data_IF_206489915414
#
_entry.id   IF_206489915414
#
_cell.length_a   1.000
_cell.length_b   1.000
_cell.length_c   1.000
_cell.angle_alpha   90.00
_cell.angle_beta   90.00
_cell.angle_gamma   90.00
#
_symmetry.space_group_name_H-M   'P 1'
#
loop_
_entity.id
_entity.type
_entity.pdbx_description
1 polymer ?
#
# COMPACT_ATOMS: atom_id res chain seq x y z
N UNK A 1 -12.89 -46.71 -2.98
CA UNK A 1 -12.39 -45.59 -3.31
C UNK A 1 -12.34 -44.71 -2.93
N UNK A 2 -11.29 -44.22 -2.18
CA UNK A 2 -11.26 -42.66 -0.99
C UNK A 2 -11.38 -41.50 -1.96
N UNK A 3 -12.83 -41.23 -2.20
CA UNK A 3 -12.71 -39.67 -3.35
C UNK A 3 -11.57 -39.08 -2.65
N UNK A 4 -10.31 -38.25 -3.08
CA UNK A 4 -9.77 -37.57 -3.03
C UNK A 4 -10.35 -36.12 -3.11
N UNK A 5 -10.40 -35.41 -1.99
CA UNK A 5 -11.23 -34.04 -1.77
C UNK A 5 -10.37 -33.09 -2.22
N UNK A 6 -10.46 -32.62 -3.56
CA UNK A 6 -9.51 -31.35 -3.87
C UNK A 6 -9.02 -30.47 -2.96
N UNK A 7 -8.12 -30.19 -2.33
CA UNK A 7 -7.94 -28.86 -1.54
C UNK A 7 -8.17 -27.79 -2.35
N UNK A 8 -8.96 -26.93 -1.94
CA UNK A 8 -9.64 -25.88 -2.21
C UNK A 8 -8.64 -24.98 -2.19
N UNK A 9 -8.00 -24.76 -3.60
CA UNK A 9 -6.92 -23.85 -3.79
C UNK A 9 -7.14 -22.12 -3.22
N UNK A 10 -6.35 -21.72 -1.98
CA UNK A 10 -6.48 -20.90 -1.74
C UNK A 10 -6.15 -19.82 -3.30
N UNK A 11 -6.76 -18.51 -3.00
CA UNK A 11 -7.11 -17.55 -4.13
C UNK A 11 -5.53 -16.72 -3.62
N UNK A 12 -4.99 -16.51 -4.07
CA UNK A 12 -4.18 -15.52 -4.33
C UNK A 12 -3.94 -13.49 -4.96
N UNK A 13 -3.88 -12.94 -3.87
CA UNK A 13 -4.19 -11.98 -3.92
C UNK A 13 -3.21 -11.04 -3.56
N UNK A 14 -2.62 -10.35 -4.51
CA UNK A 14 -1.73 -9.25 -4.32
C UNK A 14 -2.22 -7.87 -4.41
N UNK A 15 -1.91 -6.80 -3.57
CA UNK A 15 -2.57 -5.71 -3.43
C UNK A 15 -1.76 -4.66 -3.20
N UNK A 16 -0.50 -4.06 -3.94
CA UNK A 16 0.11 -3.36 -4.72
C UNK A 16 0.91 -3.53 -5.55
N UNK A 17 -0.09 -3.35 -6.63
CA UNK A 17 0.25 -3.52 -7.81
C UNK A 17 -0.26 -2.05 -8.92
N UNK A 18 1.07 -1.67 -9.40
CA UNK A 18 0.76 -0.60 -9.98
C UNK A 18 0.79 -0.18 -11.23
N UNK A 19 -0.17 0.26 -11.64
CA UNK A 19 -0.03 1.04 -13.55
C UNK A 19 0.41 2.73 -13.47
N UNK A 20 0.24 3.80 -14.61
CA UNK A 20 0.04 4.65 -14.69
C UNK A 20 -0.97 5.23 -15.92
N UNK A 21 -1.43 5.97 -15.39
CA UNK A 21 -2.69 6.90 -16.07
C UNK A 21 -2.07 7.59 -17.06
N UNK A 22 -2.39 7.48 -18.58
CA UNK A 22 -2.02 8.25 -19.37
C UNK A 22 -2.20 10.02 -19.74
N UNK A 23 -2.95 10.02 -18.45
CA UNK A 23 -3.00 11.73 -18.40
C UNK A 23 -1.35 12.24 -16.94
N UNK A 24 -1.60 11.48 -16.18
CA UNK A 24 -0.50 11.37 -15.64
C UNK A 24 0.71 11.41 -15.87
N UNK A 25 1.25 10.13 -16.76
CA UNK A 25 2.23 10.25 -17.15
C UNK A 25 2.95 11.22 -18.15
N UNK A 26 1.62 12.11 -18.60
CA UNK A 26 2.59 13.74 -19.00
C UNK A 26 2.88 14.72 -18.18
N UNK A 27 2.84 14.39 -16.93
CA UNK A 27 3.25 15.11 -15.57
C UNK A 27 4.52 14.42 -15.31
N UNK A 28 4.56 13.44 -15.49
CA UNK A 28 5.65 12.23 -15.08
C UNK A 28 6.86 11.99 -16.39
N UNK A 29 7.89 12.93 -16.77
CA UNK A 29 8.53 12.57 -18.09
C UNK A 29 9.42 11.27 -17.69
N UNK A 30 10.09 11.08 -16.38
CA UNK A 30 10.73 10.21 -15.96
C UNK A 30 9.99 8.97 -16.06
N UNK A 31 8.31 8.51 -15.99
CA UNK A 31 8.01 7.35 -15.96
C UNK A 31 7.69 6.89 -17.58
N UNK A 32 8.44 7.71 -18.70
CA UNK A 32 7.95 7.28 -19.82
C UNK A 32 8.18 5.92 -20.44
N UNK A 33 6.72 6.28 -21.48
CA UNK A 33 6.57 4.40 -21.91
C UNK A 33 7.54 3.60 -22.33
N UNK A 34 9.01 5.02 -22.56
CA UNK A 34 10.07 3.94 -23.73
C UNK A 34 10.66 3.13 -22.66
N UNK A 35 10.92 2.81 -21.67
CA UNK A 35 11.47 2.64 -20.10
C UNK A 35 10.49 0.89 -19.91
N UNK A 36 11.17 -0.18 -19.95
CA UNK A 36 10.65 -1.33 -19.67
C UNK A 36 9.36 -1.33 -18.49
N UNK A 37 9.72 -0.55 -17.52
CA UNK A 37 8.59 -0.18 -16.07
C UNK A 37 7.63 0.38 -16.67
N UNK A 38 8.15 1.66 -17.77
CA UNK A 38 7.21 2.81 -18.22
C UNK A 38 5.75 1.99 -18.86
N UNK A 39 6.69 0.58 -20.32
CA UNK A 39 5.89 -0.33 -20.88
C UNK A 39 4.82 -0.90 -20.24
N UNK A 40 4.85 -1.61 -18.82
CA UNK A 40 4.39 -2.40 -17.98
C UNK A 40 3.99 -1.64 -17.72
N UNK A 41 3.79 -0.40 -16.84
CA UNK A 41 3.16 0.53 -16.39
C UNK A 41 1.92 0.97 -17.10
N UNK A 42 2.12 0.88 -18.04
CA UNK A 42 0.95 1.11 -19.25
C UNK A 42 0.43 0.52 -20.05
N UNK A 43 0.58 -1.00 -19.45
CA UNK A 43 -0.19 -2.32 -19.84
C UNK A 43 -0.93 -2.66 -19.22
N UNK A 44 -2.57 -2.55 -19.03
CA UNK A 44 -3.25 -2.95 -17.66
C UNK A 44 -3.92 -4.38 -18.24
N UNK A 45 -3.63 -5.06 -19.76
CA UNK A 45 -4.35 -6.19 -19.84
C UNK A 45 -3.69 -7.51 -20.50
N UNK A 46 -2.50 -6.72 -21.19
CA UNK A 46 -1.68 -8.06 -22.34
C UNK A 46 -0.98 -8.66 -21.29
N UNK A 47 0.21 -8.12 -21.26
CA UNK A 47 1.45 -8.40 -20.76
C UNK A 47 1.06 -8.99 -18.98
N UNK A 48 0.58 -8.07 -18.25
CA UNK A 48 0.14 -7.70 -16.99
C UNK A 48 -0.53 -9.31 -16.73
N UNK A 49 -1.43 -9.41 -17.22
CA UNK A 49 -2.56 -10.55 -16.94
C UNK A 49 -1.62 -12.27 -17.36
N UNK A 50 -0.35 -12.03 -18.68
CA UNK A 50 0.04 -13.24 -18.44
C UNK A 50 0.97 -13.45 -17.95
N UNK A 51 1.84 -12.22 -17.13
CA UNK A 51 3.03 -12.48 -15.51
C UNK A 51 1.90 -12.94 -14.55
N UNK A 52 0.82 -12.30 -14.29
CA UNK A 52 0.00 -12.72 -13.38
C UNK A 52 -0.13 -14.38 -13.32
N UNK A 53 -0.38 -14.70 -14.75
CA UNK A 53 -0.70 -16.48 -14.72
C UNK A 53 0.50 -17.05 -14.69
N UNK A 54 1.41 -16.88 -15.05
CA UNK A 54 2.46 -17.26 -15.00
C UNK A 54 3.23 -17.15 -13.46
N UNK A 55 2.87 -16.38 -12.71
CA UNK A 55 3.33 -16.30 -11.56
C UNK A 55 1.90 -16.82 -10.43
N UNK A 56 1.20 -17.26 -10.88
CA UNK A 56 -0.24 -17.83 -9.94
C UNK A 56 -0.69 -16.84 -9.06
N UNK A 57 -0.91 -15.41 -9.52
CA UNK A 57 -1.71 -14.83 -9.21
C UNK A 57 -3.23 -14.44 -9.56
N UNK A 58 -3.94 -14.76 -8.71
CA UNK A 58 -5.44 -14.76 -9.14
C UNK A 58 -5.90 -13.60 -9.36
N UNK A 59 -5.79 -12.39 -8.16
CA UNK A 59 -6.01 -10.87 -8.50
C UNK A 59 -4.90 -9.76 -8.14
N UNK A 60 -5.18 -8.77 -8.71
CA UNK A 60 -4.77 -7.47 -8.13
C UNK A 60 -4.88 -6.57 -7.68
N UNK A 61 -5.00 -5.70 -6.94
CA UNK A 61 -5.76 -4.85 -6.29
C UNK A 61 -4.81 -3.57 -7.08
N UNK A 62 -4.91 -2.81 -8.08
CA UNK A 62 -4.65 -2.13 -8.68
C UNK A 62 -4.35 -0.59 -7.95
N UNK A 63 -3.31 0.26 -8.21
CA UNK A 63 -3.04 1.53 -7.87
C UNK A 63 -2.53 2.09 -8.73
N UNK A 64 -2.37 4.18 -8.92
CA UNK A 64 -1.74 4.62 -9.68
C UNK A 64 -0.34 4.48 -8.92
N UNK A 65 0.57 4.63 -10.16
CA UNK A 65 2.01 4.74 -9.27
C UNK A 65 2.30 6.17 -9.60
N UNK A 66 3.51 6.20 -8.11
CA UNK A 66 4.12 7.76 -7.75
C UNK A 66 2.68 8.95 -7.05
N UNK A 67 3.10 9.54 -7.03
CA UNK A 67 2.38 10.86 -6.02
C UNK A 67 1.41 11.18 -6.83
N UNK A 68 0.65 11.10 -7.86
CA UNK A 68 -0.35 11.16 -8.75
C UNK A 68 -0.82 13.15 -8.91
N UNK A 69 -1.85 13.27 -8.03
CA UNK A 69 -2.05 14.36 -7.80
C UNK A 69 -1.56 15.15 -6.88
N UNK A 70 -0.80 14.75 -5.61
CA UNK A 70 -0.52 15.18 -4.68
C UNK A 70 0.27 16.45 -4.29
N UNK A 71 1.27 16.74 -5.36
CA UNK A 71 1.79 17.68 -5.72
C UNK A 71 1.11 18.63 -6.72
N UNK A 72 0.05 18.67 -7.42
CA UNK A 72 -0.76 19.69 -7.86
C UNK A 72 -1.26 20.41 -7.27
N UNK A 73 -1.81 21.44 -7.91
CA UNK A 73 -3.12 22.74 -7.23
C UNK A 73 -4.39 22.16 -6.82
N UNK A 74 -4.74 22.08 -5.80
CA UNK A 74 -5.64 21.92 -5.68
C UNK A 74 -6.79 21.64 -5.85
N UNK A 75 -7.53 22.32 -6.94
CA UNK A 75 -8.07 23.01 -8.22
C UNK A 75 -8.16 21.33 -9.36
N UNK A 76 -7.08 21.58 -9.90
CA UNK A 76 -6.12 20.57 -10.88
C UNK A 76 -6.14 19.26 -10.30
N UNK A 77 -6.17 19.11 -9.10
CA UNK A 77 -6.40 17.54 -8.67
C UNK A 77 -7.26 17.25 -8.42
N UNK A 78 -7.92 18.30 -7.97
CA UNK A 78 -10.14 17.80 -8.11
C UNK A 78 -10.79 17.53 -8.72
N UNK A 79 -10.11 18.06 -9.80
CA UNK A 79 -10.76 18.44 -11.63
C UNK A 79 -10.05 16.70 -12.16
N UNK A 80 -8.73 16.08 -11.71
CA UNK A 80 -7.82 15.03 -12.74
C UNK A 80 -8.71 13.93 -11.78
N UNK A 81 -8.51 14.13 -10.02
CA UNK A 81 -8.43 12.41 -10.01
C UNK A 81 -10.07 11.68 -10.03
N UNK A 82 -10.99 12.26 -10.27
CA UNK A 82 -11.98 11.32 -10.56
C UNK A 82 -12.07 10.88 -12.21
N UNK A 83 -11.42 11.60 -12.99
CA UNK A 83 -11.34 11.51 -14.44
C UNK A 83 -10.43 9.55 -14.55
N UNK A 84 -9.29 10.00 -13.59
CA UNK A 84 -7.84 8.82 -13.38
C UNK A 84 -8.70 7.64 -12.59
N UNK A 85 -9.86 7.72 -11.70
CA UNK A 85 -10.61 6.95 -11.21
C UNK A 85 -11.59 6.21 -12.20
N UNK A 86 -12.11 6.83 -12.85
CA UNK A 86 -13.16 6.19 -13.99
C UNK A 86 -12.62 6.10 -14.99
N UNK A 87 -11.18 6.09 -15.29
CA UNK A 87 -10.71 5.44 -16.12
C UNK A 87 -10.28 3.85 -15.82
N UNK A 88 -9.69 4.01 -14.24
CA UNK A 88 -9.34 2.61 -13.52
C UNK A 88 -10.29 1.79 -13.39
N UNK A 89 -11.84 2.12 -13.00
CA UNK A 89 -12.69 1.42 -13.25
C UNK A 89 -13.31 0.89 -14.22
N UNK A 90 -13.34 1.34 -15.55
CA UNK A 90 -13.20 1.06 -16.47
C UNK A 90 -12.44 -0.20 -16.69
N UNK A 91 -11.07 -0.48 -17.26
CA UNK A 91 -10.07 -1.37 -16.73
C UNK A 91 -10.66 -2.69 -15.73
N UNK A 92 -11.19 -2.10 -14.29
CA UNK A 92 -11.33 -2.97 -13.59
C UNK A 92 -12.91 -3.95 -14.03
N UNK A 93 -13.72 -2.97 -14.78
CA UNK A 93 -14.93 -3.85 -14.66
C UNK A 93 -14.46 -4.58 -16.20
N UNK A 94 -13.46 -4.73 -17.04
CA UNK A 94 -13.21 -5.28 -18.26
C UNK A 94 -12.57 -6.53 -17.45
N UNK A 95 -11.82 -6.63 -16.41
CA UNK A 95 -11.28 -7.97 -15.73
C UNK A 95 -11.75 -8.43 -14.71
N UNK A 96 -13.05 -8.09 -13.86
CA UNK A 96 -13.93 -8.05 -12.80
C UNK A 96 -13.24 -9.03 -11.89
N UNK A 97 -12.45 -10.52 -12.47
CA UNK A 97 -12.16 -11.72 -11.57
C UNK A 97 -10.45 -11.38 -11.49
N UNK A 98 -10.04 -10.32 -12.11
CA UNK A 98 -8.74 -10.53 -11.91
C UNK A 98 -8.16 -8.86 -11.22
N UNK A 99 -8.74 -8.11 -11.62
CA UNK A 99 -8.61 -6.69 -10.75
C UNK A 99 -9.74 -5.76 -9.74
N UNK A 100 -9.13 -5.18 -8.56
CA UNK A 100 -10.01 -4.82 -8.19
C UNK A 100 -8.87 -3.05 -8.03
N UNK A 101 -9.70 -2.07 -7.14
CA UNK A 101 -8.44 -1.06 -7.51
C UNK A 101 -8.54 -0.16 -6.10
N UNK A 102 -7.80 0.41 -5.63
CA UNK A 102 -7.31 1.77 -4.74
C UNK A 102 -7.50 2.90 -5.54
N UNK A 103 -8.32 3.68 -5.05
CA UNK A 103 -8.16 5.38 -5.15
C UNK A 103 -7.05 6.23 -5.26
N UNK A 104 -6.89 7.11 -6.34
CA UNK A 104 -6.41 8.19 -6.32
C UNK A 104 -6.78 9.23 -5.53
N UNK A 105 -6.30 10.19 -4.78
CA UNK A 105 -6.84 10.91 -3.80
C UNK A 105 -6.92 12.29 -4.46
N UNK A 106 -7.77 13.07 -4.53
CA UNK A 106 -6.66 14.61 -4.34
C UNK A 106 -6.60 15.10 -3.32
N UNK A 107 -5.31 14.76 -2.41
CA UNK A 107 -4.88 14.86 -1.06
C UNK A 107 -4.97 16.86 -0.58
N UNK A 108 -3.93 17.71 -2.12
CA UNK A 108 -4.36 18.85 -2.16
C UNK A 108 -5.61 19.86 -1.44
N UNK A 109 -6.51 19.12 -1.84
CA UNK A 109 -8.13 19.13 -1.26
C UNK A 109 -8.26 18.25 -0.22
N UNK A 110 -8.39 18.33 0.63
CA UNK A 110 -8.85 16.85 1.76
C UNK A 110 -10.10 16.69 1.96
N UNK A 111 -11.39 17.50 1.66
CA UNK A 111 -12.83 17.52 1.76
C UNK A 111 -13.10 16.61 -0.07
N UNK A 112 -12.51 17.27 -0.90
CA UNK A 112 -12.53 16.98 -1.84
C UNK A 112 -11.84 15.47 -2.13
N UNK A 113 -10.77 15.28 -1.58
CA UNK A 113 -10.83 13.55 -1.15
C UNK A 113 -11.25 12.83 -0.77
N UNK A 114 -11.80 13.14 0.48
CA UNK A 114 -13.13 12.21 0.87
C UNK A 114 -14.25 12.03 0.37
N UNK A 115 -14.50 12.93 -0.46
CA UNK A 115 -15.74 12.81 -1.39
C UNK A 115 -15.58 12.18 -2.39
N UNK A 116 -14.33 11.91 -3.10
CA UNK A 116 -14.08 11.38 -4.17
C UNK A 116 -13.31 9.78 -3.46
N UNK A 117 -12.86 9.68 -2.26
CA UNK A 117 -13.08 7.68 -1.96
C UNK A 117 -14.33 7.65 -1.44
N UNK A 118 -15.17 8.20 -0.96
CA UNK A 118 -16.75 7.84 -0.52
C UNK A 118 -17.47 7.91 -2.30
N UNK A 119 -16.98 8.48 -3.12
CA UNK A 119 -17.64 7.89 -4.80
C UNK A 119 -17.50 7.10 -5.34
N UNK A 120 -15.70 6.48 -5.47
CA UNK A 120 -14.99 5.54 -5.73
C UNK A 120 -15.28 4.33 -4.94
N UNK A 121 -15.55 4.21 -3.79
CA UNK A 121 -16.02 2.97 -2.91
C UNK A 121 -17.45 2.79 -3.22
N UNK A 122 -18.49 3.39 -3.14
CA UNK A 122 -19.47 3.17 -2.82
C UNK A 122 -20.11 3.32 -4.27
N UNK A 123 -19.47 3.58 -5.78
CA UNK A 123 -19.94 3.93 -6.96
C UNK A 123 -19.00 2.35 -7.82
N UNK A 124 -18.58 2.63 -7.51
CA UNK A 124 -16.82 1.50 -8.41
C UNK A 124 -16.77 0.29 -7.41
N UNK A 125 -16.81 0.27 -6.49
CA UNK A 125 -16.56 -0.80 -5.30
C UNK A 125 -15.22 -0.68 -5.05
N UNK A 126 -14.15 0.16 -4.91
CA UNK A 126 -12.90 0.31 -5.05
C UNK A 126 -12.66 -0.08 -3.48
N UNK A 127 -11.70 -0.31 -3.25
CA UNK A 127 -11.00 -1.77 -1.79
C UNK A 127 -10.49 -0.78 -0.97
N UNK A 128 -10.44 1.48 -0.95
CA UNK A 128 -10.29 2.17 -0.08
C UNK A 128 -9.32 3.11 -1.13
N UNK A 129 -8.01 3.34 -0.63
CA UNK A 129 -7.05 4.46 -1.32
C UNK A 129 -5.55 4.24 -1.13
N UNK A 130 -5.10 4.44 -2.07
CA UNK A 130 -3.62 4.60 -1.98
C UNK A 130 -3.10 5.67 -2.21
N UNK A 131 -2.02 6.60 -0.95
CA UNK A 131 -1.18 8.30 -0.48
C UNK A 131 0.13 7.37 -0.55
N UNK A 132 0.74 8.37 -1.75
CA UNK A 132 2.37 8.27 -1.75
C UNK A 132 2.91 9.14 -1.07
N UNK A 133 3.51 9.36 -0.14
CA UNK A 133 4.64 9.93 0.58
C UNK A 133 3.83 11.37 1.07
N UNK A 134 4.40 12.40 0.74
CA UNK A 134 4.03 13.89 1.51
C UNK A 134 3.04 14.37 0.68
N UNK A 135 1.94 15.41 0.84
CA UNK A 135 1.01 16.11 -0.03
C UNK A 135 1.93 17.47 0.38
N UNK A 136 2.52 18.00 -0.75
CA UNK A 136 3.04 19.37 -0.81
C UNK A 136 3.72 19.49 0.59
N UNK A 137 5.03 18.56 0.64
CA UNK A 137 6.24 18.28 1.61
C UNK A 137 5.49 18.29 3.09
N UNK A 138 3.91 17.85 3.13
CA UNK A 138 3.41 17.66 4.87
C UNK A 138 2.66 16.19 4.51
N UNK A 139 3.11 15.63 5.80
CA UNK A 139 2.95 14.83 6.36
C UNK A 139 1.35 14.37 6.59
N UNK A 140 0.51 13.73 5.70
CA UNK A 140 -1.13 13.22 5.83
C UNK A 140 -1.65 12.62 7.47
N UNK A 141 -0.97 13.00 8.49
CA UNK A 141 -1.47 13.02 10.12
C UNK A 141 -2.10 14.63 11.04
N UNK A 142 -1.17 15.30 9.68
CA UNK A 142 -2.23 16.96 9.99
C UNK A 142 -2.92 16.58 10.41
N UNK A 143 -4.05 16.99 10.75
CA UNK A 143 -5.67 17.22 11.29
C UNK A 143 -6.02 17.88 10.10
N UNK A 144 -5.78 18.58 9.56
CA UNK A 144 -6.43 19.04 7.94
C UNK A 144 -6.56 18.08 6.92
N UNK A 145 -6.01 17.19 7.02
CA UNK A 145 -6.33 15.40 6.59
C UNK A 145 -6.98 14.69 7.22
N UNK A 146 -7.63 14.77 8.11
CA UNK A 146 -8.49 13.66 8.87
C UNK A 146 -9.81 13.77 8.81
N UNK A 147 -10.41 14.37 7.30
CA UNK A 147 -12.11 14.48 6.63
C UNK A 147 -11.63 13.36 5.80
N UNK A 148 -10.17 12.72 5.21
CA UNK A 148 -9.79 11.54 4.78
C UNK A 148 -10.18 10.32 5.34
N UNK A 149 -9.66 10.36 6.39
CA UNK A 149 -9.72 9.24 7.67
C UNK A 149 -10.93 9.05 8.34
N UNK A 150 -11.49 10.49 8.32
CA UNK A 150 -13.55 9.87 8.51
C UNK A 150 -13.73 9.46 7.86
N UNK A 151 -13.90 9.38 6.39
CA UNK A 151 -14.65 8.77 5.30
C UNK A 151 -14.23 7.44 5.53
N UNK A 152 -12.46 7.04 5.07
CA UNK A 152 -12.42 5.79 5.59
C UNK A 152 -12.64 4.91 6.39
N UNK A 153 -12.70 5.12 7.50
CA UNK A 153 -13.61 4.89 9.11
C UNK A 153 -14.80 4.63 8.70
N UNK A 154 -15.48 5.18 8.18
CA UNK A 154 -17.10 5.08 8.16
C UNK A 154 -17.49 4.58 6.56
N UNK A 155 -16.60 4.38 5.80
CA UNK A 155 -17.00 3.34 4.64
C UNK A 155 -15.80 2.04 4.89
N UNK A 156 -15.20 2.03 5.96
CA UNK A 156 -14.88 0.51 6.70
C UNK A 156 -13.73 -0.03 5.61
N UNK A 157 -13.32 1.02 5.06
CA UNK A 157 -11.93 0.83 4.17
C UNK A 157 -10.64 1.20 4.35
N UNK A 158 -9.51 0.70 4.26
CA UNK A 158 -8.14 1.08 4.44
C UNK A 158 -7.83 2.31 3.52
N UNK A 159 -6.45 3.18 4.01
CA UNK A 159 -5.84 3.85 3.66
C UNK A 159 -4.57 2.85 3.25
N UNK A 160 -4.07 2.64 2.02
CA UNK A 160 -2.77 2.03 1.93
C UNK A 160 -1.60 3.81 1.96
N UNK A 161 -0.67 3.27 2.83
CA UNK A 161 0.62 4.52 2.65
C UNK A 161 1.27 3.85 1.97
N UNK A 162 1.99 4.37 0.74
CA UNK A 162 3.28 4.01 0.08
C UNK A 162 3.84 4.96 0.20
N UNK A 163 5.31 4.23 -0.33
CA UNK A 163 6.40 5.20 -0.08
C UNK A 163 6.42 6.56 -1.27
N UNK A 164 7.34 7.69 -0.57
CA UNK A 164 8.08 8.10 -1.77
C UNK A 164 9.24 9.07 -2.12
N UNK A 165 10.07 9.74 -2.51
CA UNK A 165 11.39 10.42 -2.45
C UNK A 165 10.68 11.56 -1.18
N UNK A 166 11.97 11.52 -0.04
CA UNK A 166 11.76 12.06 0.61
C UNK A 166 11.66 13.95 0.65
N UNK A 167 11.34 14.38 2.03
CA UNK A 167 11.17 16.03 1.80
C UNK A 167 12.90 16.51 1.13
N UNK A 168 12.61 16.96 0.50
CA UNK A 168 14.11 17.83 0.04
C UNK A 168 14.78 18.29 1.06
N UNK A 169 14.85 18.67 2.46
CA UNK A 169 15.56 19.02 3.58
C UNK A 169 16.35 17.75 3.91
N UNK A 170 15.45 16.64 4.10
CA UNK A 170 16.25 15.34 4.44
C UNK A 170 17.06 15.03 3.09
N UNK A 171 16.89 14.46 2.17
CA UNK A 171 17.83 14.83 1.12
C UNK A 171 19.30 15.42 1.10
N UNK A 172 18.89 16.67 1.62
CA UNK A 172 19.63 17.78 1.34
C UNK A 172 20.77 17.68 2.82
N UNK A 173 20.13 16.99 3.80
CA UNK A 173 21.20 16.76 5.09
C UNK A 173 21.52 15.43 5.31
N UNK A 174 21.03 14.26 4.75
CA UNK A 174 20.80 12.79 4.94
C UNK A 174 21.67 12.29 3.64
N UNK A 175 21.53 12.89 2.68
CA UNK A 175 21.71 12.10 1.54
C UNK A 175 22.89 13.24 0.62
N UNK A 176 23.22 14.29 0.57
CA UNK A 176 23.36 15.27 -0.21
C UNK A 176 24.89 14.37 -0.86
N UNK A 177 26.04 13.94 0.09
CA UNK A 177 27.14 13.46 -0.27
C UNK A 177 26.68 12.01 -1.20
N UNK A 178 25.85 11.60 -0.91
CA UNK A 178 25.72 10.20 -1.66
C UNK A 178 25.18 9.68 -2.89
N UNK A 179 23.99 11.20 -2.81
CA UNK A 179 22.90 11.20 -4.09
C UNK A 179 23.16 11.04 -5.73
N UNK A 180 24.96 11.56 -5.76
CA UNK A 180 25.37 11.84 -6.69
C UNK A 180 26.24 10.08 -7.23
N UNK A 181 26.49 9.72 -6.46
CA UNK A 181 27.02 8.99 -6.95
C UNK A 181 26.19 7.40 -6.74
N UNK A 182 25.48 7.43 -5.69
CA UNK A 182 23.82 6.20 -5.71
C UNK A 182 22.65 7.09 -5.50
N UNK A 183 22.24 7.52 -6.70
CA UNK A 183 20.96 8.04 -7.02
C UNK A 183 19.75 7.27 -6.35
N UNK A 184 19.73 6.27 -6.45
CA UNK A 184 18.80 5.24 -5.87
C UNK A 184 18.86 5.35 -4.85
N UNK A 185 19.67 6.00 -3.66
CA UNK A 185 19.70 6.05 -1.97
C UNK A 185 18.30 6.55 -1.40
N UNK A 186 17.68 7.41 -2.50
CA UNK A 186 16.61 8.10 -1.50
C UNK A 186 15.52 7.41 -1.64
N UNK A 187 15.15 6.59 -2.87
CA UNK A 187 14.18 5.50 -3.08
C UNK A 187 14.09 3.90 -2.45
N UNK A 188 13.90 3.32 -2.69
CA UNK A 188 13.39 1.91 -2.17
C UNK A 188 14.55 1.28 -1.48
N UNK A 189 15.29 1.57 -1.85
CA UNK A 189 17.59 1.49 -0.77
C UNK A 189 16.64 1.83 0.52
N UNK A 190 16.57 3.21 0.54
CA UNK A 190 16.26 3.80 1.84
C UNK A 190 15.55 4.67 2.27
N UNK A 191 15.58 5.31 1.31
CA UNK A 191 15.23 7.39 1.53
C UNK A 191 13.33 6.63 1.48
N UNK A 192 12.79 6.03 0.63
CA UNK A 192 11.17 5.62 1.42
C UNK A 192 10.74 4.69 2.50
N UNK A 193 11.89 3.95 2.74
CA UNK A 193 11.62 3.64 3.89
C UNK A 193 11.60 4.60 5.21
N UNK A 194 12.55 5.54 4.97
CA UNK A 194 12.96 6.05 6.51
C UNK A 194 11.97 6.91 6.29
N UNK A 195 11.09 7.50 5.05
CA UNK A 195 10.02 8.52 4.89
C UNK A 195 8.55 8.20 5.51
N UNK A 196 8.24 6.39 4.80
CA UNK A 196 7.04 5.77 5.22
C UNK A 196 7.28 5.03 6.98
N UNK A 197 8.19 5.04 7.00
CA UNK A 197 8.49 4.54 8.42
C UNK A 197 8.16 5.95 9.58
N UNK A 198 8.99 6.79 9.30
CA UNK A 198 8.18 8.47 9.85
C UNK A 198 6.79 8.37 9.84
N UNK A 199 6.59 8.37 8.67
CA UNK A 199 4.76 8.67 8.73
C UNK A 199 4.37 7.86 9.40
N UNK A 200 3.86 6.05 9.27
CA UNK A 200 3.72 5.24 9.95
C UNK A 200 3.70 5.50 11.85
N UNK A 201 4.50 6.22 12.28
CA UNK A 201 5.02 6.56 13.51
C UNK A 201 4.23 7.70 13.64
N UNK A 202 4.48 8.34 12.64
CA UNK A 202 3.49 10.13 13.54
C UNK A 202 1.96 9.62 12.83
N UNK A 203 1.25 8.76 12.89
CA UNK A 203 0.21 8.51 12.54
C UNK A 203 -0.55 7.55 13.50
N UNK A 204 0.51 7.06 14.56
CA UNK A 204 -0.15 6.72 15.91
C UNK A 204 0.56 7.43 16.70
N UNK A 205 0.93 8.80 16.65
CA UNK A 205 1.05 9.47 17.72
C UNK A 205 0.26 10.79 17.70
N UNK A 206 -0.51 10.63 16.47
CA UNK A 206 -1.11 12.19 16.18
C UNK A 206 -2.44 12.25 17.13
N UNK A 207 -3.14 10.67 17.72
CA UNK A 207 -4.03 10.54 17.78
C UNK A 207 -5.60 10.62 17.24
N UNK A 208 -5.22 10.33 15.70
CA UNK A 208 -6.18 9.98 14.57
C UNK A 208 -7.27 8.81 15.10
N UNK A 209 -6.43 7.46 15.56
CA UNK A 209 -6.89 6.60 16.18
C UNK A 209 -7.95 6.09 17.44
N UNK A 210 -7.99 7.40 18.27
CA UNK A 210 -8.63 8.04 19.21
C UNK A 210 -10.08 8.54 18.80
N UNK A 211 -9.64 9.43 17.62
CA UNK A 211 -10.75 9.58 17.27
C UNK A 211 -11.67 9.02 15.87
N UNK A 212 -10.57 7.97 15.75
CA UNK A 212 -11.36 7.11 14.63
C UNK A 212 -10.93 5.59 14.90
N UNK A 213 -11.24 5.17 15.56
CA UNK A 213 -10.78 3.43 16.01
C UNK A 213 -11.41 2.80 15.19
N UNK A 214 -12.44 2.95 13.87
CA UNK A 214 -12.10 2.02 12.87
C UNK A 214 -11.30 1.99 11.82
N UNK A 215 -10.71 3.31 11.90
CA UNK A 215 -9.30 3.71 10.88
C UNK A 215 -8.34 2.19 10.64
N UNK A 216 -7.90 1.95 9.40
CA UNK A 216 -7.49 1.27 8.88
C UNK A 216 -5.93 1.40 7.93
N UNK A 217 -4.66 1.37 8.49
CA UNK A 217 -3.74 1.83 7.35
C UNK A 217 -2.75 0.40 7.23
N UNK A 218 -2.79 0.38 6.03
CA UNK A 218 -1.91 -0.51 5.45
C UNK A 218 -0.24 0.40 4.48
N UNK A 219 0.58 -1.00 5.03
CA UNK A 219 1.90 -0.05 5.14
C UNK A 219 2.52 -1.26 3.84
N UNK A 220 3.39 -0.88 2.97
CA UNK A 220 4.16 -2.07 2.34
C UNK A 220 5.71 -2.15 2.92
N UNK A 221 6.28 -3.04 2.34
CA UNK A 221 7.63 -3.56 2.39
C UNK A 221 8.03 -4.10 3.76
N UNK A 222 7.10 -5.03 4.33
CA UNK A 222 6.95 -5.11 5.38
C UNK A 222 6.83 -4.54 6.87
N UNK A 223 6.51 -2.99 6.50
CA UNK A 223 6.08 -2.70 7.33
C UNK A 223 6.63 -1.72 7.61
N UNK A 224 7.74 -1.21 6.29
CA UNK A 224 8.78 -0.19 6.30
C UNK A 224 9.68 -0.24 7.70
N UNK A 225 10.59 -1.65 7.98
CA UNK A 225 10.85 -1.67 8.97
C UNK A 225 10.42 -1.22 10.53
N UNK A 226 9.07 -0.86 10.50
CA UNK A 226 8.82 -0.12 11.78
C UNK A 226 8.66 -1.80 13.10
N UNK A 227 8.35 -3.28 12.35
CA UNK A 227 8.22 -4.44 13.10
C UNK A 227 9.52 -4.35 13.86
N UNK A 228 10.64 -4.48 13.43
CA UNK A 228 11.57 -4.67 13.92
C UNK A 228 12.07 -3.85 15.02
N UNK A 229 11.26 -2.32 14.75
CA UNK A 229 11.64 -0.99 15.66
C UNK A 229 10.42 -1.07 17.22
N UNK A 230 9.58 -2.23 17.18
CA UNK A 230 8.03 -2.43 17.78
C UNK A 230 8.54 -2.19 19.17
N UNK A 231 8.87 -2.88 19.61
CA UNK A 231 9.29 -3.05 21.15
C UNK A 231 10.30 -2.27 21.85
N UNK A 232 11.33 -1.49 20.53
CA UNK A 232 12.09 -0.61 21.15
C UNK A 232 11.29 0.99 21.27
N UNK A 233 10.21 1.28 20.65
CA UNK A 233 9.75 2.64 20.15
C UNK A 233 8.76 2.40 21.77
N UNK A 234 7.62 1.74 21.82
CA UNK A 234 7.21 1.40 23.00
C UNK A 234 7.79 1.75 23.93
N UNK A 235 8.72 0.70 24.51
CA UNK A 235 9.27 0.66 25.49
C UNK A 235 10.05 1.87 26.28
N UNK A 236 10.60 2.59 24.99
CA UNK A 236 11.40 4.10 25.45
C UNK A 236 10.13 5.20 25.46
N UNK A 237 9.38 5.51 24.87
CA UNK A 237 8.21 6.02 24.67
C UNK A 237 7.64 5.92 26.01
N UNK A 238 7.34 4.64 27.52
CA UNK A 238 6.93 4.47 28.20
C UNK A 238 8.30 4.93 29.38
N UNK A 239 8.95 4.78 29.40
CA UNK A 239 10.19 4.82 30.36
C UNK A 239 10.52 6.86 30.66
N UNK A 240 10.30 7.19 29.25
CA UNK A 240 10.95 8.70 29.10
C UNK A 240 9.56 9.55 29.08
N UNK A 241 8.37 9.08 29.86
CA UNK A 241 7.45 9.58 30.35
C UNK A 241 5.78 9.35 29.70
N UNK A 242 5.68 8.51 29.03
CA UNK A 242 4.12 8.15 28.21
C UNK A 242 3.70 6.59 28.89
N UNK A 243 3.66 6.75 29.99
CA UNK A 243 3.42 5.73 30.62
C UNK A 243 2.14 4.64 30.49
N UNK A 244 1.00 5.78 30.28
CA UNK A 244 -0.37 5.54 29.94
C UNK A 244 -0.83 5.73 27.94
N UNK A 245 0.58 5.68 27.27
CA UNK A 245 0.51 5.40 25.87
C UNK A 245 1.15 3.95 25.28
N UNK A 246 0.53 2.87 24.88
CA UNK A 246 1.00 1.35 24.35
C UNK A 246 1.00 1.81 22.72
N UNK A 247 2.12 2.33 22.52
CA UNK A 247 2.63 2.77 20.63
C UNK A 247 2.23 1.16 20.26
N UNK A 248 2.37 0.24 20.27
CA UNK A 248 2.88 -1.21 19.99
C UNK A 248 1.49 -1.74 19.91
N UNK A 249 0.75 -1.78 20.48
CA UNK A 249 -0.96 -2.08 20.62
C UNK A 249 -1.74 -0.97 19.76
N UNK A 250 -1.51 -0.06 19.99
CA UNK A 250 -1.98 0.90 18.13
C UNK A 250 -1.88 0.76 17.39
N UNK A 251 -0.43 0.40 16.61
CA UNK A 251 -0.19 -0.10 15.41
C UNK A 251 -0.83 -1.51 15.11
N UNK A 252 -0.14 -2.20 16.15
CA UNK A 252 -1.00 -3.66 15.95
C UNK A 252 -2.55 -4.33 15.78
N UNK A 253 -2.96 -2.69 16.45
CA UNK A 253 -4.60 -2.84 15.86
C UNK A 253 -5.24 -2.36 14.24
N UNK A 254 -4.38 -1.25 14.28
CA UNK A 254 -4.80 -0.43 13.10
C UNK A 254 -3.97 -0.63 11.72
N UNK A 255 -2.96 -1.24 11.94
CA UNK A 255 -1.91 -1.28 10.94
C UNK A 255 -2.14 -2.71 10.53
N UNK A 256 -1.90 -2.70 8.87
CA UNK A 256 -1.71 -4.00 8.43
C UNK A 256 -0.28 -4.07 7.39
N UNK A 257 0.65 -4.79 7.23
CA UNK A 257 1.44 -4.34 6.48
C UNK A 257 1.90 -5.91 4.59
N UNK A 258 2.26 -5.56 3.96
CA UNK A 258 2.56 -6.09 2.78
C UNK A 258 3.87 -6.60 2.57
N UNK A 259 4.11 -7.94 1.84
CA UNK A 259 5.11 -8.32 1.52
C UNK A 259 6.10 -8.17 0.19
N UNK A 260 5.35 -6.57 -0.09
CA UNK A 260 5.82 -5.90 -1.33
C UNK A 260 7.24 -5.46 -1.60
N UNK A 261 7.58 -6.53 -3.07
CA UNK A 261 9.05 -6.24 -3.03
C UNK A 261 10.09 -6.66 -2.05
N UNK A 262 9.83 -6.92 -0.81
CA UNK A 262 10.67 -7.54 0.12
C UNK A 262 10.43 -8.64 0.66
N UNK A 263 11.08 -9.52 -0.39
CA UNK A 263 11.45 -11.15 -0.20
C UNK A 263 12.22 -11.65 0.76
N UNK A 264 11.99 -11.38 1.73
CA UNK A 264 12.96 -11.58 2.64
C UNK A 264 12.83 -12.27 4.29
N UNK A 265 13.14 -13.55 4.20
CA UNK A 265 12.44 -14.47 5.58
C UNK A 265 12.62 -14.24 6.59
N UNK A 266 14.16 -13.40 7.17
CA UNK A 266 14.28 -12.54 9.00
C UNK A 266 13.34 -11.44 8.77
N UNK A 267 12.69 -10.44 7.51
CA UNK A 267 11.86 -9.73 7.84
C UNK A 267 9.97 -9.94 7.72
N UNK A 268 9.82 -11.12 7.14
CA UNK A 268 8.71 -11.53 7.25
C UNK A 268 8.68 -12.43 8.69
N UNK A 269 9.56 -13.13 9.46
CA UNK A 269 9.39 -13.76 10.69
C UNK A 269 9.46 -12.82 11.58
N UNK A 270 9.87 -11.64 11.70
CA UNK A 270 10.25 -10.43 12.35
C UNK A 270 8.52 -9.97 12.53
N UNK A 271 8.24 -9.26 11.51
CA UNK A 271 6.86 -9.44 11.23
C UNK A 271 5.68 -9.83 11.58
N UNK A 272 5.75 -11.42 11.18
CA UNK A 272 4.71 -12.39 11.70
C UNK A 272 4.97 -12.58 13.73
N UNK A 273 6.33 -12.02 14.39
CA UNK A 273 6.16 -12.67 15.65
C UNK A 273 5.79 -11.24 16.52
N UNK A 274 6.01 -10.04 15.82
CA UNK A 274 5.40 -8.84 16.16
C UNK A 274 4.23 -8.53 16.02
N UNK A 275 3.57 -9.17 14.91
CA UNK A 275 2.22 -8.44 14.33
C UNK A 275 1.27 -9.38 13.98
N UNK A 276 1.93 -10.92 14.08
CA UNK A 276 0.99 -11.83 13.88
C UNK A 276 0.72 -12.36 12.30
N UNK A 277 0.41 -13.75 11.82
CA UNK A 277 -0.01 -13.60 10.63
C UNK A 277 -1.18 -12.88 9.90
N UNK A 278 -2.20 -12.21 10.60
CA UNK A 278 -3.19 -11.96 10.57
C UNK A 278 -3.68 -10.23 9.74
N UNK A 279 -2.09 -9.82 10.54
CA UNK A 279 -1.74 -8.77 9.68
C UNK A 279 -1.13 -8.31 8.80
N UNK A 280 -0.24 -9.39 7.95
CA UNK A 280 0.05 -9.69 6.88
C UNK A 280 -0.42 -10.20 5.56
N UNK A 281 -0.12 -9.35 4.30
CA UNK A 281 -1.45 -9.21 3.42
C UNK A 281 0.31 -9.80 1.98
N UNK A 282 0.11 -10.77 1.34
CA UNK A 282 0.87 -11.11 0.41
C UNK A 282 0.66 -9.86 -1.12
N UNK A 283 1.92 -9.49 -1.50
CA UNK A 283 1.98 -8.27 -2.58
C UNK A 283 3.21 -8.59 -3.27
N UNK A 284 3.18 -7.70 -4.02
CA UNK A 284 4.52 -8.35 -5.18
C UNK A 284 5.19 -6.88 -5.40
N UNK A 285 4.27 -5.43 -5.72
CA UNK A 285 5.11 -4.16 -6.28
C UNK A 285 5.11 -3.99 -7.49
N UNK A 286 4.37 -5.15 -8.60
CA UNK A 286 4.47 -5.46 -9.99
C UNK A 286 5.01 -3.67 -10.26
N UNK A 287 5.68 -3.19 -11.59
CA UNK A 287 6.33 -3.85 -12.20
C UNK A 287 7.84 -3.80 -11.76
N UNK A 288 7.94 -3.39 -10.24
CA UNK A 288 9.16 -3.28 -9.75
C UNK A 288 9.83 -4.57 -9.71
N UNK A 289 8.80 -5.75 -8.93
CA UNK A 289 9.53 -6.87 -8.67
C UNK A 289 8.64 -7.78 -9.35
N UNK A 290 9.02 -9.06 -9.91
CA UNK A 290 8.16 -9.92 -10.54
C UNK A 290 7.28 -11.14 -9.82
N UNK A 291 6.44 -11.05 -9.90
CA UNK A 291 4.89 -12.16 -9.59
C UNK A 291 5.62 -13.52 -9.36
N UNK A 292 6.38 -13.86 -10.45
CA UNK A 292 6.91 -15.63 -9.77
C UNK A 292 8.01 -15.68 -8.93
N UNK A 293 8.88 -14.44 -9.31
CA UNK A 293 10.13 -14.37 -8.05
C UNK A 293 9.43 -14.43 -6.07
N UNK A 294 8.46 -13.36 -5.88
CA UNK A 294 8.12 -13.81 -5.00
C UNK A 294 6.77 -14.70 -4.66
N UNK A 295 5.81 -15.08 -5.55
CA UNK A 295 5.17 -16.18 -5.42
C UNK A 295 6.14 -16.86 -5.01
N UNK A 296 7.42 -17.90 -5.31
CA UNK A 296 7.93 -18.89 -5.19
C UNK A 296 8.70 -18.40 -4.18
N UNK A 297 9.65 -17.35 -3.53
CA UNK A 297 9.89 -17.37 -2.30
C UNK A 297 8.40 -17.41 -1.19
N UNK A 298 7.40 -16.68 -1.34
CA UNK A 298 6.39 -17.43 -0.38
C UNK A 298 6.33 -18.56 0.26
N UNK A 299 5.85 -19.30 -1.47
CA UNK A 299 5.89 -21.20 -0.89
C UNK A 299 7.22 -21.65 -0.59
N UNK A 300 7.95 -21.06 -0.76
CA UNK A 300 9.53 -21.39 0.20
C UNK A 300 9.35 -21.58 1.76
N UNK A 301 9.22 -20.64 1.86
CA UNK A 301 8.52 -19.97 3.39
C UNK A 301 7.97 -21.59 4.47
N UNK A 302 9.10 -21.76 5.47
CA UNK A 302 8.85 -22.62 6.37
C UNK A 302 7.73 -22.55 7.82
N UNK A 303 6.69 -21.94 7.46
CA UNK A 303 5.44 -21.26 7.98
C UNK A 303 4.31 -22.23 8.17
N UNK A 304 3.43 -22.34 9.00
CA UNK A 304 2.35 -23.09 8.67
C UNK A 304 1.48 -22.65 7.31
N UNK A 305 0.66 -24.09 6.95
CA UNK A 305 -0.27 -23.80 6.20
C UNK A 305 -1.52 -22.79 6.17
N UNK A 306 -1.79 -22.90 7.36
CA UNK A 306 -2.76 -21.90 7.59
C UNK A 306 -2.55 -20.35 7.89
N UNK A 307 -1.14 -20.26 7.88
CA UNK A 307 -0.87 -18.93 8.07
C UNK A 307 0.00 -18.55 6.61
N UNK A 308 0.18 -19.08 5.64
CA UNK A 308 0.08 -19.29 4.29
C UNK A 308 -0.87 -18.85 3.60
N UNK A 309 -1.80 -19.71 3.53
CA UNK A 309 -3.52 -19.10 3.58
C UNK A 309 -4.04 -18.40 3.92
N UNK A 310 -3.45 -17.33 4.89
CA UNK A 310 -3.71 -16.51 5.57
C UNK A 310 -3.46 -14.69 4.69
N UNK A 311 -1.86 -15.15 4.44
CA UNK A 311 -1.15 -14.08 3.93
C UNK A 311 -1.50 -14.08 1.88
N UNK A 312 -1.99 -15.40 1.11
CA UNK A 312 -1.73 -15.31 0.64
C UNK A 312 -3.02 -14.64 -0.24
N UNK A 313 -4.18 -14.29 0.38
CA UNK A 313 -5.07 -14.15 -0.06
C UNK A 313 -6.52 -13.88 1.18
N UNK A 314 -6.36 -14.73 2.38
CA UNK A 314 -7.62 -14.61 3.04
C UNK A 314 -7.56 -13.22 4.20
N UNK A 315 -6.43 -12.37 4.74
CA UNK A 315 -6.52 -11.43 5.10
C UNK A 315 -6.68 -10.28 3.91
N UNK A 316 -6.51 -10.62 2.65
CA UNK A 316 -6.48 -9.32 1.97
C UNK A 316 -8.57 -9.36 1.49
N UNK A 317 -8.88 -10.65 1.66
CA UNK A 317 -10.16 -10.76 1.08
C UNK A 317 -11.27 -10.25 2.72
N UNK A 318 -10.67 -10.40 3.69
CA UNK A 318 -11.61 -10.06 5.18
C UNK A 318 -11.54 -8.70 5.02
N UNK A 319 -9.86 -7.87 4.67
CA UNK A 319 -9.98 -6.73 4.79
C UNK A 319 -10.75 -5.54 3.81
N UNK A 320 -10.40 -6.20 2.86
CA UNK A 320 -11.09 -5.68 1.59
C UNK A 320 -12.50 -5.88 1.06
N UNK A 321 -12.90 -6.94 1.80
CA UNK A 321 -13.81 -7.13 1.55
C UNK A 321 -14.34 -8.03 0.36
N UNK A 322 -13.78 -9.09 0.15
CA UNK A 322 -13.58 -9.14 -1.19
C UNK A 322 -13.89 -10.92 -1.12
N UNK A 323 -14.49 -11.20 0.33
CA UNK A 323 -14.86 -12.68 0.45
C UNK A 323 -16.40 -13.21 -0.83
N UNK A 324 -15.70 -14.30 -1.82
CA UNK A 324 -16.94 -15.17 -2.33
C UNK A 324 -18.20 -15.05 -1.45
N UNK A 325 -19.22 -14.71 -1.92
CA UNK A 325 -20.48 -15.39 -1.14
C UNK A 325 -20.19 -17.38 -1.29
N UNK A 326 -20.63 -17.49 -0.49
CA UNK A 326 -20.68 -19.20 -0.32
C UNK A 326 -22.25 -19.67 -1.17
#
# INVERSE_FOLDING_TARGET
>A
MAATTAKKKHRIIAIEEHYMDVELAKHNPAMGRTSDIGRKLADMTNERVKEMDEGGIDVQVLSQSGSGTQNMDPKTAAELAPKVNDRLNETVRMHPDRFQAFAMLPTPDPKAAANELERTVTKYGFKGAMIHGLTHGEFIDDAKYWPIFERAAALDVPIYLHPATPHPKVIETYYKEYVQKYPGIITAPLGYTMETMTQGVRMVLSGVFDKYPNLKIILGHMGEGIPFLLWRINHTLHITGNTGFNFRDVFCEHFWITTSGFFSDPALLCSMMEMSAERIIFSIDWPWANNKEGRDWFDSMSISASDKAKIFGGNAEKLLHMERNA
#
